data_IF_109807164787
#
_entry.id   IF_109807164787
#
_cell.length_a   1.000
_cell.length_b   1.000
_cell.length_c   1.000
_cell.angle_alpha   90.00
_cell.angle_beta   90.00
_cell.angle_gamma   90.00
#
_symmetry.space_group_name_H-M   'P 1'
#
loop_
_entity.id
_entity.type
_entity.pdbx_description
1 polymer ?
#
# COMPACT_ATOMS: atom_id res chain seq x y z
N UNK A 1 12.46 13.36 -17.62
CA UNK A 1 11.56 13.03 -16.60
C UNK A 1 11.03 11.96 -17.09
N UNK A 2 11.04 10.80 -16.21
CA UNK A 2 10.30 9.32 -16.53
C UNK A 2 9.18 9.47 -15.30
N UNK A 3 8.17 10.20 -16.29
CA UNK A 3 6.91 9.91 -15.14
C UNK A 3 6.62 8.57 -14.42
N UNK A 4 6.00 8.22 -13.68
CA UNK A 4 5.37 6.55 -13.16
C UNK A 4 4.71 6.45 -14.91
N UNK A 5 4.92 6.50 -15.72
CA UNK A 5 4.47 6.23 -16.76
C UNK A 5 3.48 4.93 -16.93
N UNK A 6 2.16 5.07 -16.85
CA UNK A 6 1.07 4.15 -17.20
C UNK A 6 1.09 3.00 -18.38
N UNK A 7 2.14 3.42 -19.03
CA UNK A 7 2.51 2.88 -20.19
C UNK A 7 3.16 1.50 -20.71
N UNK A 8 3.76 1.30 -19.68
CA UNK A 8 4.83 0.44 -19.49
C UNK A 8 4.53 -0.90 -19.03
N UNK A 9 4.08 -1.88 -20.23
CA UNK A 9 3.44 -3.16 -19.74
C UNK A 9 3.91 -4.15 -18.61
N UNK A 10 5.24 -3.61 -18.07
CA UNK A 10 5.18 -4.91 -16.61
C UNK A 10 4.34 -4.20 -15.96
N UNK A 11 3.97 -3.62 -15.84
CA UNK A 11 2.38 -3.11 -14.93
C UNK A 11 1.01 -3.90 -15.27
N UNK A 12 1.68 -4.23 -16.52
CA UNK A 12 0.40 -5.25 -16.96
C UNK A 12 0.43 -7.01 -16.45
N UNK A 13 1.55 -7.35 -15.81
CA UNK A 13 1.57 -8.43 -14.92
C UNK A 13 0.09 -8.50 -14.26
N UNK A 14 -0.03 -9.68 -14.46
CA UNK A 14 -0.88 -10.16 -13.16
C UNK A 14 -0.66 -9.80 -11.97
N UNK A 15 0.44 -10.23 -11.56
CA UNK A 15 1.12 -10.43 -10.17
C UNK A 15 1.39 -8.91 -9.49
N UNK A 16 1.09 -8.15 -10.36
CA UNK A 16 1.71 -6.63 -10.21
C UNK A 16 -0.11 -5.93 -9.84
N UNK A 17 -0.99 -6.62 -9.79
CA UNK A 17 -2.58 -6.03 -9.82
C UNK A 17 -2.61 -5.82 -8.37
N UNK A 18 -3.57 -4.38 -7.94
CA UNK A 18 -3.30 -3.30 -7.16
C UNK A 18 -2.35 -2.43 -6.79
N UNK A 19 -1.05 -2.45 -7.42
CA UNK A 19 0.07 -2.02 -7.08
C UNK A 19 -0.21 -0.62 -8.07
N UNK A 20 -0.76 -0.44 -8.90
CA UNK A 20 -1.51 0.93 -9.75
C UNK A 20 -1.44 1.63 -9.06
N UNK A 21 -2.79 1.17 -7.94
CA UNK A 21 -3.56 2.17 -6.88
C UNK A 21 -2.88 2.66 -5.92
N UNK A 22 -2.09 1.69 -5.50
CA UNK A 22 -1.21 2.51 -4.37
C UNK A 22 -0.13 3.28 -5.17
N UNK A 23 0.10 3.09 -6.37
CA UNK A 23 1.77 3.52 -6.69
C UNK A 23 1.46 4.86 -7.69
N UNK A 24 0.21 5.19 -7.95
CA UNK A 24 -0.17 6.05 -8.60
C UNK A 24 -1.56 6.56 -8.52
N UNK A 25 -2.31 5.89 -8.94
CA UNK A 25 -4.04 6.63 -8.83
C UNK A 25 -4.72 6.81 -7.53
N UNK A 26 -3.94 6.35 -5.88
CA UNK A 26 -4.29 6.98 -5.14
C UNK A 26 -5.62 5.61 -4.99
N UNK A 27 -5.53 4.62 -3.89
CA UNK A 27 -6.97 3.79 -3.52
C UNK A 27 -7.54 4.75 -2.00
N UNK A 28 -6.86 5.30 -1.87
CA UNK A 28 -7.03 6.05 -0.85
C UNK A 28 -7.46 7.32 -0.93
N UNK A 29 -7.29 8.31 -2.04
CA UNK A 29 -7.09 9.76 -2.61
C UNK A 29 -6.13 10.50 -2.43
N UNK A 30 -4.74 9.41 -2.03
CA UNK A 30 -2.88 9.70 -2.14
C UNK A 30 -2.54 8.49 -2.65
N UNK A 31 -1.14 9.03 -3.39
CA UNK A 31 -0.38 8.28 -3.70
C UNK A 31 0.61 8.49 -3.72
N UNK A 32 1.51 7.09 -3.92
CA UNK A 32 3.14 7.25 -3.75
C UNK A 32 3.82 8.44 -4.61
N UNK A 33 3.44 8.25 -6.09
CA UNK A 33 3.54 9.12 -7.33
C UNK A 33 3.51 10.92 -6.71
N UNK A 34 2.09 11.13 -5.68
CA UNK A 34 2.10 12.61 -5.66
C UNK A 34 3.11 13.00 -4.57
N UNK A 35 3.31 12.60 -3.61
CA UNK A 35 4.48 12.28 -2.45
C UNK A 35 5.94 12.66 -3.16
N UNK A 36 5.93 11.63 -4.21
CA UNK A 36 7.47 11.69 -5.02
C UNK A 36 7.46 12.90 -5.54
N UNK A 37 6.39 13.39 -6.35
CA UNK A 37 6.76 15.18 -6.81
C UNK A 37 7.41 15.78 -6.24
N UNK A 38 7.81 16.28 -4.98
CA UNK A 38 8.21 17.27 -4.25
C UNK A 38 9.60 16.65 -4.10
N UNK A 39 10.27 15.19 -4.19
CA UNK A 39 11.41 14.97 -4.14
C UNK A 39 12.37 14.36 -5.63
N UNK A 40 11.36 14.27 -6.25
CA UNK A 40 11.41 13.90 -7.98
C UNK A 40 12.99 14.47 -8.84
N UNK A 41 13.51 15.85 -8.18
CA UNK A 41 14.58 16.24 -8.80
C UNK A 41 15.38 15.72 -7.70
N UNK A 42 15.42 15.15 -6.62
CA UNK A 42 16.97 15.45 -6.17
C UNK A 42 16.68 13.79 -5.20
N UNK A 43 15.76 12.67 -5.53
CA UNK A 43 15.90 11.41 -5.55
C UNK A 43 15.30 10.65 -6.05
N UNK A 44 16.25 9.57 -6.52
CA UNK A 44 15.39 8.53 -7.90
C UNK A 44 14.14 8.09 -7.68
N UNK A 45 13.30 7.85 -8.39
CA UNK A 45 12.39 6.95 -8.08
C UNK A 45 12.80 5.59 -7.26
N UNK A 46 13.45 4.70 -7.24
CA UNK A 46 14.21 4.03 -6.97
C UNK A 46 14.66 3.93 -5.68
N UNK A 47 15.45 4.45 -5.64
CA UNK A 47 15.68 5.23 -3.76
C UNK A 47 14.62 5.57 -3.26
N UNK A 48 13.08 6.49 -4.05
CA UNK A 48 12.40 6.71 -3.55
C UNK A 48 11.46 5.71 -2.78
N UNK A 49 10.93 4.66 -3.49
CA UNK A 49 10.37 3.41 -3.17
C UNK A 49 10.82 2.70 -1.95
N UNK A 50 11.99 2.28 -1.92
CA UNK A 50 12.69 1.93 -0.94
C UNK A 50 12.65 2.71 0.58
N UNK A 51 12.87 3.87 0.14
CA UNK A 51 12.08 5.05 1.65
C UNK A 51 10.82 5.08 1.92
N UNK A 52 9.78 4.91 1.16
CA UNK A 52 8.63 4.72 1.65
C UNK A 52 8.37 3.36 2.40
N UNK A 53 8.34 2.16 1.80
CA UNK A 53 8.76 1.12 2.09
C UNK A 53 9.37 1.00 4.04
N UNK A 54 10.33 1.61 4.22
CA UNK A 54 11.17 1.42 5.21
C UNK A 54 10.30 2.43 6.41
N UNK A 55 9.99 3.80 5.53
CA UNK A 55 8.89 4.42 6.55
C UNK A 55 7.69 4.00 7.19
N UNK A 56 7.22 3.06 6.02
CA UNK A 56 6.32 2.08 6.44
C UNK A 56 6.62 0.78 7.84
N UNK A 57 7.39 0.06 7.34
CA UNK A 57 8.08 -0.34 8.16
C UNK A 57 8.33 0.31 9.68
N UNK A 58 8.67 1.30 9.56
CA UNK A 58 9.34 2.15 10.71
C UNK A 58 8.35 2.50 11.76
N UNK A 59 7.32 2.69 11.07
CA UNK A 59 6.01 3.35 11.95
C UNK A 59 5.42 2.41 12.16
N UNK A 60 5.03 1.81 11.33
CA UNK A 60 4.23 -0.37 11.97
C UNK A 60 4.66 -0.57 13.05
N UNK A 61 6.58 -0.30 12.96
CA UNK A 61 7.48 -1.07 14.07
C UNK A 61 7.25 -0.63 15.38
N UNK A 62 7.13 0.90 15.28
CA UNK A 62 7.23 2.25 16.07
C UNK A 62 5.62 1.35 17.19
N UNK A 63 4.30 1.77 16.14
CA UNK A 63 3.13 1.04 17.12
C UNK A 63 3.29 -0.47 17.44
N UNK A 64 3.87 -1.28 17.18
CA UNK A 64 4.21 -2.38 18.07
C UNK A 64 5.02 -2.00 19.19
N UNK A 65 6.44 -1.66 19.64
CA UNK A 65 7.10 -1.26 20.44
C UNK A 65 5.96 -0.58 21.73
N UNK A 66 5.49 0.04 20.63
CA UNK A 66 4.62 0.96 21.86
C UNK A 66 3.96 0.28 22.68
N UNK A 67 2.91 -0.89 21.62
CA UNK A 67 2.19 -1.88 22.66
C UNK A 67 2.45 -3.08 23.39
N UNK A 68 3.68 -3.25 23.21
CA UNK A 68 4.46 -4.59 23.57
C UNK A 68 5.83 -4.08 23.94
N UNK A 69 6.25 -3.65 24.80
CA UNK A 69 7.35 -3.19 26.08
C UNK A 69 8.19 -4.35 26.01
N UNK A 70 9.65 -3.57 25.50
CA UNK A 70 10.79 -4.69 25.25
C UNK A 70 10.69 -5.69 23.78
N UNK A 71 9.72 -5.07 23.21
CA UNK A 71 9.81 -5.74 21.29
C UNK A 71 11.06 -5.16 20.82
N UNK A 72 12.01 -6.46 20.09
CA UNK A 72 13.52 -5.55 19.74
C UNK A 72 12.96 -4.33 18.11
N UNK A 73 14.03 -3.75 18.33
CA UNK A 73 14.29 -2.72 17.85
C UNK A 73 14.58 -3.37 16.19
N UNK A 74 14.04 -2.61 15.36
CA UNK A 74 14.77 -2.45 14.03
C UNK A 74 15.22 -1.38 13.60
N UNK A 75 16.55 -0.93 13.22
CA UNK A 75 16.94 -0.01 12.54
C UNK A 75 17.26 0.20 11.14
N UNK A 76 16.62 0.01 9.96
CA UNK A 76 16.91 0.05 9.00
C UNK A 76 17.73 1.43 8.15
N UNK A 77 17.41 2.49 9.39
CA UNK A 77 18.16 3.89 8.83
C UNK A 77 19.98 3.87 9.09
N UNK A 78 19.86 2.93 9.92
CA UNK A 78 21.48 3.01 10.14
C UNK A 78 22.09 2.00 9.01
N UNK A 79 21.71 1.55 8.27
CA UNK A 79 21.73 0.54 7.01
C UNK A 79 21.75 1.05 6.02
N UNK A 80 20.81 2.01 5.74
CA UNK A 80 19.92 2.31 4.55
C UNK A 80 21.47 2.49 3.29
N UNK A 81 21.12 1.71 2.28
CA UNK A 81 21.77 2.31 0.90
C UNK A 81 21.05 3.38 0.00
N UNK A 82 22.18 4.08 -0.43
CA UNK A 82 21.66 4.91 -1.34
C UNK A 82 21.88 4.99 -2.56
N UNK A 83 21.79 5.76 -3.72
CA UNK A 83 22.39 5.56 -5.43
C UNK A 83 21.97 4.75 -6.43
N UNK A 84 20.37 4.44 -6.23
CA UNK A 84 19.99 3.16 -7.12
C UNK A 84 19.41 4.43 -7.98
N UNK A 85 19.83 4.32 -9.81
CA UNK A 85 19.21 4.90 -10.83
C UNK A 85 18.02 4.06 -11.36
N UNK A 86 17.20 5.21 -11.61
CA UNK A 86 15.28 4.88 -12.33
C UNK A 86 16.06 4.59 -13.93
N UNK A 87 15.86 3.32 -14.38
CA UNK A 87 15.79 2.87 -15.58
C UNK A 87 13.94 2.98 -15.81
N UNK A 88 13.96 3.31 -17.29
CA UNK A 88 12.28 2.78 -18.06
C UNK A 88 12.63 1.40 -18.03
N UNK A 89 12.09 1.06 -17.68
CA UNK A 89 11.77 -0.93 -18.13
C UNK A 89 11.25 -0.91 -18.92
N UNK A 90 12.07 -1.85 -19.40
CA UNK A 90 11.34 -2.89 -20.08
C UNK A 90 10.46 -4.25 -19.66
N UNK A 91 9.64 -4.35 -20.26
CA UNK A 91 8.54 -5.12 -19.59
C UNK A 91 8.89 -6.33 -19.24
N UNK A 92 9.10 -6.72 -18.24
CA UNK A 92 9.36 -7.75 -17.62
C UNK A 92 8.02 -8.80 -17.13
N UNK A 93 7.52 -10.00 -17.53
CA UNK A 93 6.49 -10.54 -16.70
C UNK A 93 6.83 -12.02 -16.04
N UNK A 94 6.61 -12.45 -15.20
CA UNK A 94 6.72 -13.58 -14.76
C UNK A 94 8.35 -13.34 -13.61
N UNK A 95 8.54 -12.16 -13.22
CA UNK A 95 9.43 -11.67 -12.46
C UNK A 95 9.54 -12.16 -11.06
N UNK A 96 7.66 -11.81 -10.34
CA UNK A 96 7.22 -11.92 -9.60
C UNK A 96 6.72 -13.63 -9.01
N UNK A 97 6.38 -13.44 -7.23
CA UNK A 97 6.30 -15.32 -7.13
C UNK A 97 4.40 -15.29 -7.62
N UNK A 98 3.78 -16.29 -8.64
CA UNK A 98 3.23 -16.62 -8.97
C UNK A 98 2.16 -17.47 -7.03
N UNK A 99 0.76 -17.04 -6.36
CA UNK A 99 0.81 -17.62 -5.29
C UNK A 99 -0.14 -18.90 -5.45
N UNK A 100 -0.39 -19.65 -7.09
CA UNK A 100 -0.81 -20.59 -7.15
C UNK A 100 0.35 -21.35 -7.14
N UNK A 101 1.61 -21.79 -7.47
CA UNK A 101 2.75 -22.29 -7.65
C UNK A 101 3.35 -22.77 -6.62
N UNK A 102 3.29 -22.53 -5.28
CA UNK A 102 3.62 -22.67 -4.16
C UNK A 102 4.91 -22.56 -3.58
N UNK A 103 6.12 -23.60 -3.63
CA UNK A 103 7.20 -23.48 -2.86
C UNK A 103 8.42 -23.47 -4.70
N UNK A 104 7.34 -23.82 -5.98
CA UNK A 104 8.24 -23.49 -7.02
C UNK A 104 8.21 -21.95 -7.40
N UNK A 105 7.78 -21.52 -6.77
CA UNK A 105 7.34 -19.27 -7.06
C UNK A 105 8.22 -19.61 -6.10
N UNK A 106 8.34 -19.84 -4.75
CA UNK A 106 9.10 -18.79 -3.69
C UNK A 106 10.56 -19.46 -4.05
N UNK A 107 11.04 -20.58 -4.50
CA UNK A 107 12.72 -21.00 -5.14
C UNK A 107 12.90 -20.52 -6.06
N UNK A 108 11.84 -19.96 -7.11
CA UNK A 108 12.44 -19.29 -8.39
C UNK A 108 12.67 -17.71 -8.35
N UNK A 109 11.72 -16.91 -7.35
CA UNK A 109 11.87 -15.48 -6.99
C UNK A 109 12.84 -15.19 -5.93
N UNK A 110 12.93 -15.57 -4.60
CA UNK A 110 13.22 -15.76 -3.68
C UNK A 110 14.69 -16.06 -3.88
N UNK A 111 15.20 -17.21 -3.66
CA UNK A 111 16.45 -18.21 -3.66
C UNK A 111 17.07 -17.75 -5.04
N UNK A 112 16.42 -18.15 -6.54
CA UNK A 112 17.32 -18.07 -7.62
C UNK A 112 17.22 -16.48 -7.87
N UNK A 113 16.20 -15.57 -8.18
CA UNK A 113 16.10 -14.74 -8.76
C UNK A 113 16.95 -13.01 -7.70
N UNK A 114 16.24 -13.57 -6.66
CA UNK A 114 17.05 -12.10 -5.35
C UNK A 114 18.09 -12.53 -4.82
N UNK A 115 18.75 -14.18 -4.65
CA UNK A 115 19.63 -14.94 -4.05
C UNK A 115 19.69 -14.80 -2.34
N UNK A 116 18.45 -15.61 -2.27
CA UNK A 116 17.94 -15.47 -0.97
C UNK A 116 18.86 -16.82 -0.47
N UNK A 117 18.69 -17.50 0.80
CA UNK A 117 18.10 -19.09 0.94
C UNK A 117 16.96 -18.81 1.46
N UNK A 118 16.74 -20.26 1.92
CA UNK A 118 14.81 -20.40 2.58
C UNK A 118 14.94 -19.57 4.01
N UNK A 119 15.64 -19.46 4.74
CA UNK A 119 15.65 -18.62 5.90
C UNK A 119 15.32 -17.21 5.80
N UNK A 120 16.36 -16.52 4.81
CA UNK A 120 15.78 -14.72 4.34
C UNK A 120 14.53 -15.05 3.89
N UNK A 121 14.15 -15.78 2.52
CA UNK A 121 13.03 -15.73 1.50
C UNK A 121 11.83 -16.01 2.98
N UNK A 122 11.92 -16.82 3.86
CA UNK A 122 10.73 -16.98 4.61
C UNK A 122 10.90 -14.95 5.88
N UNK A 123 11.72 -14.97 6.02
CA UNK A 123 12.46 -13.49 6.54
C UNK A 123 11.40 -12.56 5.94
N UNK A 124 11.68 -12.78 4.51
CA UNK A 124 11.07 -11.30 3.52
C UNK A 124 9.85 -11.70 3.72
N UNK A 125 8.97 -12.76 3.47
CA UNK A 125 7.69 -13.16 3.25
C UNK A 125 7.03 -12.29 4.53
N UNK A 126 7.61 -12.57 5.98
CA UNK A 126 7.26 -11.92 6.57
C UNK A 126 6.70 -10.33 6.59
N UNK A 127 6.92 -9.82 5.32
CA UNK A 127 5.91 -8.57 5.29
C UNK A 127 4.61 -8.94 5.21
N UNK A 128 3.82 -9.81 5.43
CA UNK A 128 2.94 -10.75 5.20
C UNK A 128 2.02 -10.12 6.64
N UNK A 129 2.94 -10.08 7.47
CA UNK A 129 2.44 -9.25 8.94
C UNK A 129 1.55 -7.79 8.31
N UNK A 130 1.82 -7.56 7.48
CA UNK A 130 1.27 -5.86 7.38
C UNK A 130 0.01 -6.46 6.06
N UNK A 131 -0.98 -5.87 6.23
CA UNK A 131 -2.18 -6.01 5.44
C UNK A 131 -3.13 -6.79 4.63
N UNK A 132 -3.22 -7.38 3.64
CA UNK A 132 -4.28 -8.05 3.71
C UNK A 132 -4.81 -8.37 1.82
N UNK A 133 -5.41 -9.66 1.17
CA UNK A 133 -5.54 -9.55 0.19
C UNK A 133 -7.14 -9.20 -0.32
N UNK A 134 -7.44 -8.42 -1.47
CA UNK A 134 -8.00 -7.64 -1.82
C UNK A 134 -8.91 -9.00 -3.30
N UNK A 135 -9.69 -8.68 -3.32
CA UNK A 135 -10.79 -9.43 -4.30
C UNK A 135 -10.59 -8.79 -5.67
N UNK A 136 -10.60 -7.76 -5.43
CA UNK A 136 -10.78 -6.20 -6.86
C UNK A 136 -9.12 -6.08 -7.10
N UNK A 137 -7.99 -6.48 -6.49
CA UNK A 137 -6.95 -6.36 -6.65
C UNK A 137 -5.93 -7.54 -6.99
N UNK A 138 -6.03 -8.74 -5.89
CA UNK A 138 -5.10 -10.09 -6.56
C UNK A 138 -6.13 -10.56 -7.16
N UNK A 139 -7.55 -10.88 -6.48
CA UNK A 139 -8.01 -11.65 -6.51
C UNK A 139 -9.00 -12.40 -5.54
N UNK A 140 -7.87 -12.37 -4.58
CA UNK A 140 -7.78 -13.21 -3.40
C UNK A 140 -8.48 -12.46 -2.27
N UNK A 141 -9.20 -12.78 -0.69
CA UNK A 141 -9.45 -12.19 0.04
C UNK A 141 -9.21 -12.62 1.29
N UNK A 142 -8.95 -12.07 2.15
CA UNK A 142 -8.69 -11.90 3.73
C UNK A 142 -7.52 -11.52 4.13
N UNK A 143 -7.07 -11.65 5.22
CA UNK A 143 -5.89 -11.21 6.13
C UNK A 143 -4.98 -12.04 5.98
N UNK A 144 -3.75 -12.49 6.50
CA UNK A 144 -2.47 -13.84 6.58
C UNK A 144 -2.56 -13.47 8.11
N UNK A 145 -3.05 -12.48 9.00
CA UNK A 145 -3.37 -12.47 10.41
C UNK A 145 -4.43 -11.90 10.79
N UNK A 146 -4.57 -11.64 12.31
CA UNK A 146 -5.76 -11.03 12.47
C UNK A 146 -5.75 -9.43 12.04
N UNK A 147 -6.56 -8.52 12.24
CA UNK A 147 -7.28 -7.61 11.80
C UNK A 147 -6.00 -5.62 12.61
N UNK A 148 -5.54 -6.61 13.68
CA UNK A 148 -4.70 -5.99 14.67
C UNK A 148 -3.72 -5.82 14.64
N UNK A 149 -3.32 -7.20 14.42
CA UNK A 149 -1.58 -7.68 14.07
C UNK A 149 -1.53 -7.53 12.54
N UNK A 150 -2.23 -6.85 11.78
CA UNK A 150 -1.97 -6.71 10.39
C UNK A 150 -1.50 -5.16 10.20
N UNK A 151 -1.19 -4.13 11.44
CA UNK A 151 -1.22 -3.03 11.52
C UNK A 151 0.20 -2.66 12.35
N UNK A 152 1.06 -3.98 12.26
CA UNK A 152 2.37 -3.82 13.45
C UNK A 152 3.11 -4.70 12.30
N UNK A 153 4.30 -4.66 12.35
CA UNK A 153 5.35 -4.76 11.75
C UNK A 153 5.76 -5.83 12.85
N UNK A 154 5.20 -7.29 13.15
CA UNK A 154 5.71 -7.94 13.88
C UNK A 154 5.67 -9.25 13.84
N UNK A 155 6.24 -10.99 14.50
CA UNK A 155 5.98 -11.72 14.14
C UNK A 155 4.49 -12.52 13.51
N UNK A 156 3.50 -11.88 13.72
CA UNK A 156 2.37 -12.46 14.20
C UNK A 156 1.75 -13.18 12.67
N UNK A 157 2.44 -12.57 11.62
CA UNK A 157 2.41 -13.70 10.32
C UNK A 157 2.41 -15.22 10.93
N UNK A 158 3.71 -15.54 11.27
CA UNK A 158 4.37 -16.49 12.07
C UNK A 158 3.51 -17.50 12.82
N UNK A 159 3.41 -17.03 13.64
CA UNK A 159 2.18 -17.59 14.87
C UNK A 159 0.90 -17.81 14.02
N UNK A 160 0.11 -16.80 13.11
CA UNK A 160 -1.08 -16.97 12.51
C UNK A 160 -0.34 -18.86 11.57
N UNK A 161 -0.33 -18.71 10.49
CA UNK A 161 0.75 -19.92 10.13
C UNK A 161 0.58 -21.46 10.77
N UNK A 162 1.22 -21.07 12.17
CA UNK A 162 1.53 -22.26 13.16
C UNK A 162 0.69 -22.94 13.79
N UNK A 163 0.00 -21.88 14.71
CA UNK A 163 -1.00 -22.01 15.94
C UNK A 163 -2.10 -21.96 15.60
N UNK A 164 -2.50 -21.25 13.57
CA UNK A 164 -3.61 -21.90 13.21
C UNK A 164 -4.38 -23.12 12.76
N UNK A 165 -5.56 -23.49 12.46
CA UNK A 165 -5.57 -24.48 11.38
C UNK A 165 -6.58 -24.07 9.69
N UNK A 166 -5.65 -24.82 9.01
CA UNK A 166 -5.88 -23.89 7.60
C UNK A 166 -6.65 -24.92 6.50
N UNK A 167 -7.73 -24.70 5.78
CA UNK A 167 -8.08 -25.52 5.00
C UNK A 167 -8.08 -25.17 3.70
N UNK A 168 -8.48 -25.62 2.82
CA UNK A 168 -8.51 -25.20 1.02
C UNK A 168 -9.83 -24.42 0.89
N UNK A 169 -9.68 -23.29 0.34
CA UNK A 169 -10.86 -22.17 -0.04
C UNK A 169 -10.76 -21.40 -1.69
N UNK A 170 -11.46 -22.75 -2.66
CA UNK A 170 -11.28 -22.83 -3.96
C UNK A 170 -12.25 -21.47 -4.36
N UNK A 171 -11.70 -21.12 -5.88
CA UNK A 171 -12.32 -20.53 -6.89
C UNK A 171 -13.13 -19.15 -6.16
N UNK A 172 -11.55 -18.33 -5.68
CA UNK A 172 -12.13 -17.14 -4.92
C UNK A 172 -13.15 -16.40 -5.74
N UNK A 173 -14.43 -16.14 -5.33
CA UNK A 173 -15.08 -14.86 -6.42
C UNK A 173 -15.69 -15.31 -7.66
N UNK A 174 -15.74 -16.84 -7.64
CA UNK A 174 -15.88 -17.80 -8.73
C UNK A 174 -14.98 -18.13 -9.33
N UNK A 175 -13.75 -17.68 -9.51
CA UNK A 175 -12.94 -17.07 -10.06
C UNK A 175 -11.86 -18.82 -9.95
N UNK A 176 -11.90 -19.40 -10.92
CA UNK A 176 -11.19 -21.07 -10.83
C UNK A 176 -9.84 -21.09 -10.59
N UNK A 177 -8.88 -20.28 -11.29
CA UNK A 177 -7.87 -19.57 -10.91
C UNK A 177 -7.09 -19.09 -10.17
N UNK A 178 -8.04 -18.75 -9.12
CA UNK A 178 -7.64 -18.20 -7.50
C UNK A 178 -8.29 -19.37 -6.13
N UNK A 179 -6.90 -19.37 -5.71
CA UNK A 179 -7.42 -20.60 -4.59
C UNK A 179 -6.47 -20.14 -3.85
N UNK A 180 -7.09 -20.23 -2.42
CA UNK A 180 -6.21 -19.99 -0.79
C UNK A 180 -6.42 -20.91 -0.29
N UNK A 181 -5.90 -20.56 1.07
CA UNK A 181 -6.31 -21.42 2.33
C UNK A 181 -6.92 -20.43 3.46
N UNK A 182 -8.30 -21.08 4.09
CA UNK A 182 -9.07 -20.56 4.65
C UNK A 182 -9.06 -21.13 6.06
N UNK A 183 -8.71 -20.28 7.74
CA UNK A 183 -9.03 -20.77 8.68
C UNK A 183 -10.42 -21.23 8.92
N UNK A 184 -9.74 -22.54 9.73
CA UNK A 184 -10.90 -23.25 10.17
C UNK A 184 -10.76 -23.70 11.35
N UNK A 185 -9.85 -23.00 12.35
CA UNK A 185 -10.64 -23.71 13.79
C UNK A 185 -11.40 -22.78 14.15
N UNK A 186 -11.46 -23.24 15.70
CA UNK A 186 -12.90 -22.43 16.64
C UNK A 186 -12.62 -21.33 16.67
N UNK A 187 -11.57 -20.32 16.22
CA UNK A 187 -11.20 -18.85 16.50
C UNK A 187 -11.62 -17.98 15.00
N UNK A 188 -11.87 -19.14 14.14
CA UNK A 188 -12.35 -18.77 12.66
C UNK A 188 -13.12 -16.99 12.80
N UNK A 189 -12.86 -16.15 12.13
CA UNK A 189 -14.18 -15.10 11.88
C UNK A 189 -14.40 -15.24 10.58
N UNK A 190 -16.00 -16.36 10.71
CA UNK A 190 -17.01 -16.26 9.14
C UNK A 190 -17.33 -15.08 8.83
N UNK A 191 -17.27 -14.01 9.43
CA UNK A 191 -17.37 -12.46 8.64
C UNK A 191 -16.38 -12.36 7.84
N UNK A 192 -17.17 -11.63 6.67
CA UNK A 192 -16.37 -10.96 5.00
C UNK A 192 -14.45 -10.50 5.55
N UNK A 193 -14.76 -9.44 6.77
CA UNK A 193 -13.81 -8.18 7.14
C UNK A 193 -13.09 -9.29 7.69
N UNK A 194 -13.68 -10.41 8.84
CA UNK A 194 -12.51 -10.94 10.04
C UNK A 194 -11.72 -12.24 8.96
N UNK A 195 -12.16 -12.52 7.73
CA UNK A 195 -11.70 -13.84 6.83
C UNK A 195 -9.98 -13.52 6.78
N UNK A 196 -9.46 -14.95 7.55
CA UNK A 196 -8.03 -14.81 7.79
C UNK A 196 -7.62 -16.28 5.99
N UNK A 197 -6.66 -15.62 5.74
CA UNK A 197 -6.05 -16.59 4.50
C UNK A 197 -4.68 -16.80 4.49
N UNK A 198 -4.13 -18.15 3.68
CA UNK A 198 -2.85 -18.29 3.66
C UNK A 198 -2.90 -18.48 2.00
N UNK A 199 -1.69 -18.41 1.59
CA UNK A 199 -1.52 -18.49 -0.22
C UNK A 199 -0.48 -19.82 -0.21
N UNK A 200 -0.53 -20.54 -1.11
CA UNK A 200 0.21 -21.85 -1.39
C UNK A 200 1.52 -21.48 -1.54
N UNK A 201 2.21 -20.32 -1.29
CA UNK A 201 3.61 -19.66 -1.36
C UNK A 201 3.98 -19.67 0.53
N UNK A 202 2.73 -19.33 0.97
CA UNK A 202 3.16 -19.19 2.69
C UNK A 202 2.44 -20.29 3.21
N UNK A 203 2.13 -21.58 3.09
CA UNK A 203 1.71 -22.57 3.87
C UNK A 203 2.71 -23.61 3.38
N UNK A 204 3.93 -23.56 2.04
CA UNK A 204 4.68 -24.12 1.72
C UNK A 204 5.97 -24.38 2.48
N UNK A 205 6.10 -23.22 3.22
CA UNK A 205 7.36 -22.96 3.58
C UNK A 205 7.29 -23.54 5.44
N UNK A 206 6.12 -24.41 5.42
CA UNK A 206 5.90 -25.22 6.84
C UNK A 206 5.28 -26.47 6.32
N UNK A 207 4.55 -26.57 5.53
CA UNK A 207 3.95 -27.91 5.23
C UNK A 207 4.14 -28.42 3.61
N UNK A 208 4.49 -30.13 4.12
CA UNK A 208 4.27 -30.64 2.44
C UNK A 208 3.98 -32.27 2.72
N UNK A 209 3.13 -32.72 2.12
CA UNK A 209 2.62 -33.80 2.07
C UNK A 209 3.77 -35.40 2.15
N UNK A 210 3.03 -36.05 3.22
CA UNK A 210 3.46 -37.28 3.28
C UNK A 210 4.80 -38.08 2.58
N UNK A 211 5.68 -38.25 3.24
CA UNK A 211 6.39 -39.25 2.62
C UNK A 211 8.37 -39.19 1.25
N UNK A 212 8.52 -39.63 0.57
CA UNK A 212 9.68 -39.44 0.26
C UNK A 212 9.56 -38.58 -1.05
N UNK A 213 8.44 -38.56 -1.87
CA UNK A 213 8.24 -37.73 -2.73
C UNK A 213 7.21 -36.23 -2.50
N UNK A 214 7.22 -35.99 -1.11
CA UNK A 214 5.83 -35.37 -0.91
C UNK A 214 6.45 -33.81 -1.21
N UNK A 215 5.36 -33.45 -2.38
CA UNK A 215 5.07 -31.79 -2.71
C UNK A 215 4.52 -30.79 -1.72
N UNK A 216 5.14 -29.60 -2.02
CA UNK A 216 4.49 -28.43 -1.63
C UNK A 216 2.92 -29.07 -1.21
N UNK A 217 2.13 -28.09 -0.05
CA UNK A 217 0.43 -28.19 -0.28
C UNK A 217 0.02 -27.08 -1.15
N UNK A 218 -0.97 -27.67 -1.78
CA UNK A 218 -1.68 -27.04 -3.02
C UNK A 218 -3.10 -27.12 -2.52
N UNK A 219 -3.52 -25.89 -2.48
CA UNK A 219 -4.93 -25.30 -2.07
C UNK A 219 -6.41 -26.35 -3.43
N UNK A 220 -5.81 -26.25 -4.49
CA UNK A 220 -6.67 -26.86 -5.75
C UNK A 220 -6.44 -28.47 -5.57
N UNK A 221 -5.72 -29.08 -5.63
CA UNK A 221 -5.22 -30.47 -5.36
C UNK A 221 -5.33 -30.90 -4.29
N UNK A 222 -5.44 -30.50 -2.80
CA UNK A 222 -5.43 -31.12 -1.06
C UNK A 222 -6.80 -31.23 -0.73
N UNK A 223 -7.29 -32.13 -0.18
CA UNK A 223 -8.33 -31.69 0.71
C UNK A 223 -7.91 -32.27 2.06
N UNK A 224 -6.99 -31.38 2.71
CA UNK A 224 -6.81 -31.33 3.84
C UNK A 224 -6.63 -30.29 4.89
N UNK A 225 -6.55 -30.52 6.07
CA UNK A 225 -6.26 -29.92 7.28
C UNK A 225 -4.43 -29.44 7.02
N UNK A 226 -4.06 -28.20 7.35
CA UNK A 226 -2.87 -28.03 7.89
C UNK A 226 -2.54 -27.63 8.98
N UNK A 227 -2.38 -28.17 9.86
CA UNK A 227 -2.15 -28.04 11.39
C UNK A 227 -0.98 -28.76 12.33
N UNK A 228 0.10 -27.91 13.14
CA UNK A 228 0.90 -28.32 13.90
C UNK A 228 0.10 -28.86 15.11
N UNK A 229 0.98 -30.07 16.17
CA UNK A 229 0.40 -30.18 17.55
C UNK A 229 0.83 -28.87 17.99
N UNK A 230 0.43 -28.57 19.64
CA UNK A 230 1.05 -27.76 19.89
C UNK A 230 2.15 -27.72 20.67
N UNK A 231 2.23 -29.26 20.97
CA UNK A 231 3.93 -29.70 21.45
C UNK A 231 5.38 -29.66 20.45
N UNK A 232 4.61 -29.80 19.57
CA UNK A 232 5.42 -29.23 18.20
C UNK A 232 5.84 -28.04 18.10
N UNK A 233 4.95 -26.67 18.40
CA UNK A 233 4.99 -25.31 18.25
C UNK A 233 4.61 -24.40 19.84
N UNK A 234 5.37 -24.64 20.86
CA UNK A 234 4.97 -24.51 21.91
C UNK A 234 5.49 -23.14 22.05
N UNK A 235 6.79 -22.87 21.27
CA UNK A 235 7.10 -20.94 20.98
C UNK A 235 6.35 -20.24 20.36
N UNK A 236 5.53 -20.87 19.20
CA UNK A 236 4.24 -19.78 18.63
C UNK A 236 3.29 -19.89 19.59
N UNK A 237 3.04 -20.99 19.94
CA UNK A 237 1.69 -21.06 21.60
C UNK A 237 2.06 -19.49 22.61
N UNK A 238 3.11 -19.32 22.95
CA UNK A 238 3.67 -19.14 23.74
C UNK A 238 4.05 -17.08 23.47
N UNK A 239 4.08 -16.91 21.67
CA UNK A 239 3.96 -15.56 21.54
C UNK A 239 2.45 -15.35 21.07
N UNK A 240 1.71 -16.12 21.33
CA UNK A 240 0.38 -16.44 20.99
C UNK A 240 -0.46 -16.05 22.19
N UNK A 241 0.24 -15.78 23.28
CA UNK A 241 -0.36 -15.78 24.63
C UNK A 241 -1.29 -16.63 25.22
N UNK A 242 -0.96 -18.13 24.66
CA UNK A 242 -1.47 -19.61 25.32
C UNK A 242 -2.72 -19.55 24.26
N UNK A 243 -3.06 -18.53 23.52
CA UNK A 243 -4.12 -19.12 22.69
C UNK A 243 -3.46 -20.61 21.94
N UNK A 244 -4.59 -21.61 21.26
CA UNK A 244 -4.02 -22.35 20.18
C UNK A 244 -5.57 -22.91 19.31
N UNK A 245 -5.19 -22.59 18.03
CA UNK A 245 -6.47 -23.48 17.04
C UNK A 245 -7.99 -22.00 18.41
N UNK A 246 -7.81 -21.10 18.60
CA UNK A 246 -9.09 -20.41 18.81
C UNK A 246 -9.42 -20.46 20.33
N UNK A 247 -8.33 -21.59 21.07
CA UNK A 247 -8.80 -22.11 22.15
C UNK A 247 -7.32 -22.10 22.98
N UNK A 248 -7.48 -23.52 24.37
CA UNK A 248 -6.60 -23.81 24.70
C UNK A 248 -5.61 -25.12 24.12
N UNK A 249 -4.26 -25.24 24.06
CA UNK A 249 -3.69 -26.41 23.87
C UNK A 249 -4.16 -27.39 25.07
N UNK A 250 -4.35 -28.72 24.49
CA UNK A 250 -4.49 -29.95 25.24
C UNK A 250 -5.21 -31.21 24.00
N UNK A 251 -6.85 -31.82 25.01
CA UNK A 251 -6.96 -32.99 24.31
C UNK A 251 -7.69 -32.65 23.08
N UNK A 252 -7.86 -33.27 21.82
CA UNK A 252 -8.68 -33.17 20.99
C UNK A 252 -8.24 -31.66 19.64
N UNK A 253 -6.90 -31.69 20.03
CA UNK A 253 -6.05 -30.23 19.23
C UNK A 253 -6.39 -30.71 17.95
N UNK A 254 -6.66 -31.64 16.87
CA UNK A 254 -6.94 -32.05 16.04
C UNK A 254 -8.65 -31.49 15.79
N UNK A 255 -9.60 -31.57 16.65
CA UNK A 255 -10.80 -31.31 16.21
C UNK A 255 -10.82 -29.71 16.18
N UNK A 256 -10.37 -29.14 17.25
CA UNK A 256 -10.43 -27.74 17.66
C UNK A 256 -9.62 -27.46 16.42
N UNK A 257 -8.41 -27.88 15.82
CA UNK A 257 -8.06 -26.90 14.64
C UNK A 257 -8.88 -27.10 12.73
N UNK A 258 -9.20 -28.54 12.75
CA UNK A 258 -9.62 -28.60 11.85
C UNK A 258 -11.41 -28.95 11.57
N UNK A 259 -11.77 -28.63 12.62
CA UNK A 259 -13.13 -29.19 12.44
C UNK A 259 -14.04 -30.79 11.94
N UNK A 260 -14.30 -30.36 10.87
CA UNK A 260 -14.60 -31.51 10.32
C UNK A 260 -14.12 -32.46 8.84
N UNK A 261 -12.71 -31.47 8.86
CA UNK A 261 -12.02 -31.90 7.76
C UNK A 261 -11.26 -33.08 8.53
N UNK A 262 -11.35 -34.47 7.47
CA UNK A 262 -10.79 -35.18 7.35
C UNK A 262 -9.59 -36.21 7.66
N UNK A 263 -8.46 -35.28 6.54
CA UNK A 263 -7.29 -35.08 6.16
C UNK A 263 -6.43 -34.35 6.77
N UNK A 264 -5.41 -34.53 7.33
CA UNK A 264 -4.18 -33.72 7.38
C UNK A 264 -3.06 -33.36 7.26
N UNK A 265 -2.79 -32.32 6.09
CA UNK A 265 -1.62 -32.04 5.40
C UNK A 265 -0.51 -32.50 6.20
N UNK A 266 0.30 -33.24 4.94
CA UNK A 266 1.94 -33.54 5.89
C UNK A 266 1.84 -34.24 7.17
N UNK A 267 2.62 -34.53 7.89
CA UNK A 267 2.94 -34.62 8.99
C UNK A 267 3.09 -33.45 10.30
N UNK A 268 2.18 -33.57 11.14
CA UNK A 268 1.51 -32.46 12.37
C UNK A 268 2.39 -32.20 13.43
N UNK A 269 3.36 -33.17 13.33
CA UNK A 269 4.89 -33.30 14.58
C UNK A 269 6.03 -32.98 13.96
N UNK A 270 6.15 -32.97 12.53
CA UNK A 270 7.43 -32.96 12.22
C UNK A 270 7.57 -31.97 11.01
N UNK A 271 6.77 -30.40 10.68
CA UNK A 271 6.61 -29.97 9.66
C UNK A 271 8.05 -29.84 8.98
N UNK A 272 7.75 -30.43 7.25
CA UNK A 272 8.92 -30.77 6.67
C UNK A 272 9.04 -29.88 5.49
N UNK A 273 7.85 -28.68 5.21
CA UNK A 273 8.09 -27.25 4.28
C UNK A 273 9.75 -26.71 4.27
N UNK A 274 10.40 -26.45 3.20
CA UNK A 274 11.86 -26.06 3.30
C UNK A 274 12.19 -24.86 3.96
N UNK A 275 11.86 -23.98 4.91
CA UNK A 275 11.83 -22.97 5.31
C UNK A 275 10.87 -23.46 6.73
N UNK A 276 10.73 -24.91 7.32
CA UNK A 276 9.68 -24.94 8.63
C UNK A 276 10.90 -24.85 10.05
N UNK A 277 11.99 -24.78 9.82
CA UNK A 277 12.39 -24.26 10.80
C UNK A 277 12.81 -22.99 11.19
N UNK A 278 12.67 -22.19 9.96
CA UNK A 278 12.68 -20.65 10.23
C UNK A 278 11.78 -20.34 10.48
N UNK A 279 10.70 -20.87 10.12
CA UNK A 279 9.54 -20.45 10.73
C UNK A 279 8.85 -20.42 11.81
N UNK A 280 9.43 -21.69 12.75
CA UNK A 280 9.03 -22.37 14.46
C UNK A 280 9.99 -20.97 14.80
N UNK A 281 11.40 -20.94 14.74
CA UNK A 281 11.97 -19.74 15.25
C UNK A 281 11.58 -18.47 14.92
N UNK A 282 11.29 -17.95 14.14
CA UNK A 282 10.15 -16.78 13.89
C UNK A 282 9.10 -16.38 15.02
N UNK A 283 8.36 -17.49 14.55
CA UNK A 283 7.47 -17.27 15.51
C UNK A 283 7.86 -17.46 17.17
N UNK A 284 8.88 -18.25 17.93
CA UNK A 284 9.01 -18.33 18.42
C UNK A 284 9.57 -17.29 19.43
N UNK A 285 10.51 -16.52 18.48
CA UNK A 285 11.23 -15.23 18.57
C UNK A 285 11.15 -13.93 17.27
N UNK A 286 10.29 -13.15 18.23
CA UNK A 286 10.43 -12.22 17.14
C UNK A 286 12.22 -11.33 17.06
N UNK A 287 12.74 -11.26 17.73
CA UNK A 287 14.60 -10.53 17.63
C UNK A 287 14.99 -11.78 16.87
N UNK A 288 14.86 -13.04 16.63
CA UNK A 288 15.51 -14.00 15.01
C UNK A 288 15.12 -13.53 13.99
N UNK A 289 13.27 -13.13 13.81
CA UNK A 289 12.86 -12.59 12.69
C UNK A 289 13.67 -11.16 12.38
N UNK A 290 13.37 -10.13 13.48
CA UNK A 290 13.77 -9.11 12.71
C UNK A 290 15.18 -8.89 12.40
N UNK A 291 16.26 -10.07 13.09
CA UNK A 291 17.63 -10.07 12.60
C UNK A 291 17.67 -10.82 11.09
N UNK A 292 17.08 -11.60 11.33
CA UNK A 292 17.27 -12.25 9.51
C UNK A 292 16.61 -11.19 8.42
N UNK A 293 14.92 -10.50 8.55
CA UNK A 293 14.45 -9.75 8.01
C UNK A 293 15.61 -8.42 7.65
N UNK A 294 16.33 -7.70 8.51
CA UNK A 294 17.12 -6.50 8.07
C UNK A 294 18.04 -7.28 7.02
N UNK A 295 18.56 -8.76 6.95
CA UNK A 295 19.27 -9.04 5.92
C UNK A 295 19.01 -9.70 4.81
N UNK A 296 18.01 -9.94 4.97
CA UNK A 296 16.91 -10.33 3.62
C UNK A 296 16.68 -8.82 3.02
N UNK A 297 16.15 -8.27 3.25
CA UNK A 297 15.87 -6.55 2.93
C UNK A 297 16.54 -6.03 2.23
N UNK A 298 17.82 -5.66 2.89
CA UNK A 298 19.29 -5.15 2.68
C UNK A 298 19.65 -6.21 0.92
N UNK A 299 19.88 -7.70 1.07
CA UNK A 299 19.95 -8.32 0.14
C UNK A 299 18.79 -7.87 -1.14
N UNK A 300 17.65 -8.01 -0.69
CA UNK A 300 16.27 -7.43 -2.15
C UNK A 300 16.56 -6.21 -2.52
N UNK A 301 16.64 -5.52 -1.35
CA UNK A 301 16.92 -3.78 -1.82
C UNK A 301 18.08 -3.42 -2.75
N UNK A 302 18.95 -4.27 -2.60
CA UNK A 302 20.39 -3.45 -3.42
C UNK A 302 20.68 -4.74 -4.54
N UNK A 303 20.04 -5.80 -4.39
CA UNK A 303 19.81 -6.44 -5.93
C UNK A 303 20.11 -5.73 -7.11
N UNK A 304 21.01 -5.85 -7.68
CA UNK A 304 21.34 -5.48 -8.94
C UNK A 304 21.56 -3.84 -9.56
N UNK A 305 21.88 -3.24 -8.00
CA UNK A 305 22.43 -2.35 -7.86
C UNK A 305 23.81 -2.20 -7.76
N UNK A 306 24.52 -0.70 -8.34
CA UNK A 306 25.98 -0.93 -8.09
C UNK A 306 26.22 0.52 -7.47
N UNK A 307 27.81 0.85 -6.54
CA UNK A 307 27.77 2.02 -6.50
C UNK A 307 26.96 2.71 -5.03
N UNK A 308 26.40 1.83 -4.56
CA UNK A 308 25.51 2.02 -3.33
C UNK A 308 26.44 2.98 -2.53
N UNK A 309 25.85 3.87 -1.55
CA UNK A 309 26.03 4.48 -0.79
C UNK A 309 25.62 4.43 0.74
N UNK A 310 26.39 4.74 1.81
CA UNK A 310 25.81 5.00 2.93
C UNK A 310 25.35 6.36 3.39
N UNK A 311 24.62 6.73 4.11
CA UNK A 311 24.00 7.96 4.37
C UNK A 311 25.28 8.48 5.39
N UNK A 312 25.43 9.51 4.92
CA UNK A 312 26.47 10.24 5.99
C UNK A 312 28.09 10.30 4.64
N UNK A 313 27.73 9.68 3.64
CA UNK A 313 28.76 9.29 2.89
C UNK A 313 28.84 10.36 1.85
N UNK A 314 28.21 11.44 1.53
CA UNK A 314 28.30 12.51 0.74
C UNK A 314 29.59 13.58 1.09
N UNK A 315 30.40 13.07 0.32
CA UNK A 315 31.35 14.19 0.26
C UNK A 315 30.95 15.69 -0.34
N UNK A 316 30.97 16.71 0.47
CA UNK A 316 30.54 17.95 0.34
C UNK A 316 31.55 18.36 -1.09
N UNK A 317 30.54 18.46 -2.44
CA UNK A 317 31.27 19.16 -3.25
C UNK A 317 31.82 20.74 -2.79
N UNK A 318 33.05 20.64 -2.60
CA UNK A 318 33.61 21.77 -2.52
C UNK A 318 33.87 22.56 -4.11
N UNK A 319 32.38 23.35 -4.42
CA UNK A 319 32.77 23.90 -5.48
C UNK A 319 33.80 24.96 -5.37
N UNK A 320 35.16 24.41 -6.07
CA UNK A 320 36.19 25.50 -5.88
C UNK A 320 35.47 26.36 -7.18
N UNK A 321 34.95 27.81 -7.06
CA UNK A 321 34.86 28.69 -7.45
C UNK A 321 36.10 28.81 -8.31
N UNK A 322 36.67 28.68 -9.48
CA UNK A 322 37.55 28.90 -10.51
C UNK A 322 37.27 30.26 -10.69
N UNK A 323 38.42 31.61 -10.11
CA UNK A 323 38.07 33.19 -10.47
C UNK A 323 39.09 32.83 -11.59
N UNK A 324 38.46 33.30 -12.35
CA UNK A 324 39.37 33.26 -13.59
C UNK A 324 39.37 34.71 -13.56
N UNK A 325 40.71 34.71 -13.20
CA UNK A 325 41.37 36.45 -13.21
C UNK A 325 41.88 36.96 -14.90
N UNK A 326 41.08 37.52 -15.34
CA UNK A 326 41.32 37.50 -16.80
C UNK A 326 42.97 38.60 -17.37
N UNK A 327 44.09 38.08 -17.71
CA UNK A 327 45.29 38.93 -17.92
C UNK A 327 45.35 39.88 -19.55
N UNK A 328 44.90 40.98 -19.59
CA UNK A 328 45.14 41.54 -20.73
C UNK A 328 46.18 41.69 -21.33
N UNK A 329 46.27 40.77 -22.36
CA UNK A 329 47.84 41.09 -22.74
C UNK A 329 48.04 41.82 -24.07
N UNK A 330 48.43 43.42 -23.96
CA UNK A 330 48.78 44.21 -25.79
C UNK A 330 49.71 43.51 -26.43
N UNK A 331 49.16 43.13 -27.32
CA UNK A 331 49.98 43.11 -28.41
C UNK A 331 50.28 43.70 -29.54
N UNK A 332 51.38 45.09 -29.74
CA UNK A 332 51.79 46.11 -30.68
C UNK A 332 52.11 44.76 -32.21
N UNK A 333 51.60 45.20 -32.65
CA UNK A 333 51.95 44.56 -34.10
C UNK A 333 51.95 45.93 -35.53
N UNK A 334 53.29 46.10 -35.90
CA UNK A 334 53.41 47.35 -36.61
C UNK A 334 52.84 47.03 -38.32
N UNK A 335 52.35 47.84 -39.31
CA UNK A 335 52.31 47.72 -40.58
C UNK A 335 53.26 47.52 -41.47
N UNK A 336 52.43 46.82 -42.55
CA UNK A 336 53.58 46.94 -44.02
C UNK A 336 52.90 46.11 -44.99
N UNK A 337 52.80 47.25 -46.30
CA UNK A 337 51.77 46.88 -46.90
C UNK A 337 52.00 46.29 -48.65
N UNK A 338 51.00 45.61 -48.94
CA UNK A 338 50.79 45.52 -50.23
C UNK A 338 51.89 44.04 -51.22
N UNK A 339 50.65 42.95 -52.09
CA UNK A 339 50.88 43.04 -53.31
C UNK A 339 49.60 42.49 -53.32
N UNK A 340 49.59 42.57 -54.59
CA UNK A 340 47.55 42.54 -55.27
C UNK A 340 47.95 41.20 -56.05
N UNK A 341 46.94 40.67 -56.38
CA UNK A 341 46.41 39.92 -57.39
C UNK A 341 45.04 39.08 -57.65
N UNK A 342 44.24 39.81 -58.85
CA UNK A 342 43.11 39.94 -59.49
C UNK A 342 42.42 38.78 -59.87
N UNK A 343 41.44 38.10 -59.21
CA UNK A 343 40.66 37.10 -60.79
C UNK A 343 39.10 37.14 -60.28
N UNK A 344 38.25 37.81 -61.06
CA UNK A 344 36.98 37.51 -61.31
C UNK A 344 35.64 36.50 -60.83
N UNK A 345 34.57 37.03 -60.32
CA UNK A 345 33.44 36.78 -60.29
C UNK A 345 32.78 35.23 -60.28
N UNK A 346 31.61 35.30 -59.83
CA UNK A 346 30.07 35.10 -60.35
C UNK A 346 29.00 35.19 -59.24
N UNK A 347 28.19 36.28 -59.48
CA UNK A 347 27.12 36.22 -58.88
C UNK A 347 25.66 35.30 -59.65
N UNK A 348 24.80 34.67 -58.57
CA UNK A 348 23.32 34.35 -59.30
C UNK A 348 22.29 34.77 -57.85
N UNK A 349 21.58 35.75 -57.96
CA UNK A 349 20.80 36.34 -57.41
C UNK A 349 19.53 35.86 -57.98
N UNK A 350 18.24 34.87 -57.22
CA UNK A 350 16.96 35.06 -57.28
C UNK A 350 15.89 34.90 -56.19
N UNK A 351 15.28 35.77 -56.44
CA UNK A 351 14.17 36.92 -55.61
C UNK A 351 13.00 35.91 -55.35
N UNK A 352 11.71 36.98 -54.29
CA UNK A 352 10.31 36.13 -53.92
C UNK A 352 9.93 35.21 -53.73
N UNK A 353 8.99 35.29 -52.83
CA UNK A 353 7.87 36.23 -52.30
C UNK A 353 7.75 35.60 -51.00
N UNK A 354 6.61 36.73 -50.12
CA UNK A 354 5.86 36.97 -48.98
C UNK A 354 4.34 36.22 -49.47
N UNK A 355 3.89 35.94 -48.15
CA UNK A 355 2.69 35.80 -47.75
C UNK A 355 2.22 35.45 -46.44
N UNK A 356 1.41 36.71 -46.10
CA UNK A 356 1.06 36.57 -44.36
C UNK A 356 -0.65 37.20 -44.58
N UNK A 357 -0.84 36.39 -43.83
CA UNK A 357 -2.62 36.29 -43.51
C UNK A 357 -2.75 36.19 -41.92
N UNK A 358 -3.32 37.38 -41.44
CA UNK A 358 -4.27 37.89 -40.45
C UNK A 358 -5.42 38.58 -40.57
N UNK A 359 -6.43 37.96 -39.65
CA UNK A 359 -7.73 38.07 -39.80
C UNK A 359 -8.46 38.27 -38.61
N UNK A 360 -9.07 39.34 -38.43
CA UNK A 360 -9.27 40.43 -37.54
C UNK A 360 -10.92 40.74 -37.30
N UNK A 361 -11.71 40.91 -36.19
CA UNK A 361 -13.06 41.40 -36.22
C UNK A 361 -13.43 41.18 -34.58
N UNK A 362 -14.28 41.86 -33.74
CA UNK A 362 -14.35 43.33 -33.42
C UNK A 362 -15.31 43.59 -32.55
N UNK A 363 -15.42 44.50 -31.54
CA UNK A 363 -15.53 44.62 -30.23
C UNK A 363 -17.04 44.86 -30.08
N UNK A 364 -18.02 45.19 -28.83
CA UNK A 364 -19.26 46.55 -29.01
C UNK A 364 -19.00 45.99 -27.20
N UNK A 365 -19.16 47.58 -27.24
CA UNK A 365 -19.06 48.08 -25.73
C UNK A 365 -21.09 48.10 -25.91
N UNK A 366 -21.67 48.23 -24.28
CA UNK A 366 -22.14 49.06 -23.61
C UNK A 366 -22.06 49.34 -22.18
N UNK A 367 -21.49 50.48 -21.57
CA UNK A 367 -22.17 50.73 -20.20
C UNK A 367 -23.31 51.87 -20.07
N UNK A 368 -23.68 51.66 -18.98
CA UNK A 368 -24.45 52.75 -18.33
C UNK A 368 -24.44 52.40 -16.80
N UNK A 369 -23.90 53.76 -16.03
CA UNK A 369 -24.00 54.63 -14.54
C UNK A 369 -24.77 55.31 -14.08
N UNK A 370 -25.34 55.32 -12.89
CA UNK A 370 -25.70 55.84 -11.60
C UNK A 370 -26.20 54.84 -9.97
N UNK A 371 -25.51 55.73 -9.25
CA UNK A 371 -25.57 56.18 -7.89
C UNK A 371 -26.70 55.56 -7.93
N UNK A 372 -27.25 54.46 -6.19
CA UNK A 372 -26.91 54.82 -4.71
C UNK A 372 -26.85 54.10 -3.89
N UNK A 373 -26.31 54.17 -2.66
CA UNK A 373 -25.90 53.34 -1.66
C UNK A 373 -27.04 52.44 -0.88
N UNK A 374 -26.49 51.38 -0.44
CA UNK A 374 -27.08 49.96 0.71
C UNK A 374 -26.69 48.75 0.72
N UNK A 375 -25.32 48.90 1.45
CA UNK A 375 -25.16 47.64 2.56
C UNK A 375 -24.79 46.48 2.07
N UNK A 376 -23.60 46.16 2.66
CA UNK A 376 -23.03 44.79 2.79
C UNK A 376 -23.32 43.19 1.74
N UNK A 377 -22.33 42.60 1.41
CA UNK A 377 -22.16 41.34 1.21
C UNK A 377 -21.08 40.87 -0.02
N UNK A 378 -20.20 40.33 0.41
CA UNK A 378 -19.06 40.06 -0.64
C UNK A 378 -19.68 38.87 -1.26
N UNK A 379 -18.83 38.36 -2.23
CA UNK A 379 -18.73 37.09 -2.91
C UNK A 379 -17.10 37.30 -4.07
N UNK A 380 -16.29 35.95 -3.64
CA UNK A 380 -16.08 35.44 -4.36
C UNK A 380 -14.67 35.60 -5.44
N UNK A 381 -13.64 35.76 -5.44
CA UNK A 381 -12.68 35.25 -5.85
C UNK A 381 -12.44 33.83 -5.88
N UNK A 382 -12.08 32.98 -6.29
CA UNK A 382 -12.35 31.53 -6.98
C UNK A 382 -11.45 30.49 -5.98
N UNK A 383 -11.67 30.63 -4.74
CA UNK A 383 -10.61 29.13 -4.02
C UNK A 383 -11.30 27.72 -3.80
N UNK A 384 -11.45 27.19 -4.62
CA UNK A 384 -11.83 25.66 -4.89
C UNK A 384 -10.90 24.59 -3.90
N UNK A 385 -11.65 24.80 -2.57
CA UNK A 385 -11.01 23.92 -1.65
C UNK A 385 -11.36 22.61 -1.59
N UNK A 386 -10.12 21.93 -1.50
CA UNK A 386 -9.47 20.32 -1.11
C UNK A 386 -10.34 19.47 -0.30
N UNK A 387 -11.52 19.61 -0.20
CA UNK A 387 -12.31 19.08 0.73
C UNK A 387 -13.15 17.48 0.47
N UNK A 388 -12.73 17.10 -1.16
CA UNK A 388 -13.60 15.93 -1.44
C UNK A 388 -13.26 14.78 -1.26
N UNK A 389 -11.96 14.63 -0.59
CA UNK A 389 -10.99 13.29 -0.50
C UNK A 389 -10.44 12.54 0.62
N UNK A 390 -11.25 13.20 1.96
CA UNK A 390 -10.96 12.04 3.23
C UNK A 390 -12.24 11.95 4.31
N UNK A 391 -13.36 11.42 3.02
CA UNK A 391 -14.56 11.31 4.27
C UNK A 391 -14.45 9.87 4.34
N UNK A 392 -14.09 8.99 5.46
CA UNK A 392 -14.01 7.79 5.65
C UNK A 392 -15.87 7.55 6.39
N UNK A 393 -16.34 6.64 5.20
CA UNK A 393 -17.92 6.87 5.27
C UNK A 393 -17.71 5.05 6.68
N UNK A 394 -18.56 5.34 6.92
CA UNK A 394 -18.59 4.00 8.08
C UNK A 394 -20.15 2.67 7.44
N UNK A 395 -20.13 1.91 7.27
CA UNK A 395 -21.22 0.98 6.60
C UNK A 395 -22.14 1.26 7.29
N UNK A 396 -23.30 1.71 6.28
CA UNK A 396 -24.49 2.20 6.00
C UNK A 396 -24.97 3.88 5.58
N UNK A 397 -23.35 4.68 5.97
CA UNK A 397 -23.83 5.77 5.83
C UNK A 397 -23.27 5.95 4.39
N UNK A 398 -23.77 7.14 3.78
CA UNK A 398 -24.15 7.55 2.14
C UNK A 398 -23.87 9.51 1.97
N UNK A 399 -23.52 9.98 1.36
CA UNK A 399 -23.46 11.33 1.20
C UNK A 399 -25.13 11.98 0.49
N UNK A 400 -25.50 12.65 1.61
CA UNK A 400 -27.33 13.23 0.86
C UNK A 400 -26.52 14.17 -0.24
N UNK A 401 -26.99 13.88 -1.19
CA UNK A 401 -27.14 15.08 -2.72
C UNK A 401 -25.69 15.27 -2.56
N UNK A 402 -24.39 14.45 -2.29
CA UNK A 402 -22.66 15.27 -2.93
C UNK A 402 -22.60 15.20 -1.37
N UNK A 403 -23.06 15.61 -0.39
CA UNK A 403 -22.70 15.60 0.79
C UNK A 403 -21.68 16.37 1.84
N UNK A 404 -20.75 16.78 0.82
CA UNK A 404 -20.06 18.38 0.80
C UNK A 404 -20.53 19.49 0.77
N UNK A 405 -19.87 20.21 1.99
CA UNK A 405 -20.35 21.82 1.65
C UNK A 405 -22.16 21.70 1.77
N UNK A 406 -22.80 20.85 2.55
CA UNK A 406 -24.37 20.49 2.88
C UNK A 406 -24.72 20.60 3.93
N UNK A 407 -25.40 21.22 4.36
CA UNK A 407 -26.43 20.74 5.74
C UNK A 407 -27.29 19.58 4.79
N UNK A 408 -28.18 19.13 6.06
CA UNK A 408 -28.97 18.35 6.16
C UNK A 408 -30.18 19.26 5.99
N UNK A 409 -31.59 19.12 5.57
CA UNK A 409 -33.10 19.15 6.01
C UNK A 409 -33.70 18.41 5.82
N UNK A 410 -34.50 17.91 7.32
CA UNK A 410 -35.75 17.55 8.00
C UNK A 410 -35.79 17.41 8.89
N UNK A 411 -36.16 16.02 9.67
CA UNK A 411 -36.55 15.56 11.18
C UNK A 411 -34.87 15.77 12.46
N UNK A 412 -34.75 16.28 13.06
CA UNK A 412 -33.47 16.55 14.15
C UNK A 412 -33.91 15.54 15.31
N UNK A 413 -32.75 14.82 15.38
CA UNK A 413 -33.06 14.11 17.05
C UNK A 413 -32.16 14.76 18.49
N UNK A 414 -31.40 14.64 17.39
CA UNK A 414 -29.96 15.55 18.92
C UNK A 414 -29.40 16.27 17.98
N UNK A 415 -28.36 16.74 19.22
CA UNK A 415 -27.39 17.29 18.83
C UNK A 415 -26.31 17.51 20.04
N UNK A 416 -25.14 16.44 19.43
CA UNK A 416 -23.66 15.63 20.82
C UNK A 416 -22.12 16.37 20.18
N UNK A 417 -21.72 16.74 20.78
CA UNK A 417 -20.66 17.57 20.60
C UNK A 417 -19.60 16.28 20.41
N UNK A 418 -18.97 16.30 19.45
CA UNK A 418 -18.06 15.15 18.91
C UNK A 418 -16.24 15.82 18.10
N UNK A 419 -15.20 15.14 18.20
CA UNK A 419 -14.21 15.51 17.75
C UNK A 419 -13.73 15.66 16.44
N UNK A 420 -15.00 14.88 15.88
CA UNK A 420 -14.45 14.36 14.42
C UNK A 420 -15.62 13.68 13.74
N UNK A 421 -16.30 13.44 11.85
CA UNK A 421 -17.33 12.63 11.95
C UNK A 421 -16.93 11.61 11.73
N UNK A 422 -15.81 10.72 12.14
CA UNK A 422 -16.73 9.05 12.44
C UNK A 422 -17.03 9.19 13.78
N UNK A 423 -16.98 9.85 14.56
CA UNK A 423 -17.42 9.71 16.04
C UNK A 423 -19.11 9.99 15.75
N UNK A 424 -19.59 11.23 14.83
CA UNK A 424 -20.49 11.54 14.74
C UNK A 424 -21.23 10.47 14.04
N UNK A 425 -20.49 9.51 12.97
CA UNK A 425 -21.50 8.18 12.57
C UNK A 425 -21.71 7.24 13.47
N UNK A 426 -20.67 7.02 14.76
CA UNK A 426 -20.94 6.23 15.28
C UNK A 426 -21.59 5.94 15.95
N UNK A 427 -21.79 7.76 16.76
CA UNK A 427 -22.95 7.87 17.73
C UNK A 427 -24.76 7.46 17.16
N UNK A 428 -24.47 8.03 15.82
CA UNK A 428 -25.74 7.78 15.07
C UNK A 428 -25.74 6.33 14.56
N UNK A 429 -24.77 5.48 14.28
CA UNK A 429 -25.26 3.74 14.87
C UNK A 429 -25.78 3.26 16.10
N UNK A 430 -25.50 3.98 17.03
CA UNK A 430 -25.82 3.37 18.11
C UNK A 430 -27.18 4.15 18.49
N UNK A 431 -27.48 4.91 17.98
CA UNK A 431 -28.93 5.84 18.07
C UNK A 431 -30.22 5.55 16.95
N UNK A 432 -30.62 4.62 17.85
CA UNK A 432 -32.08 3.71 17.35
C UNK A 432 -32.67 4.35 16.25
N UNK A 433 -33.23 5.62 16.66
CA UNK A 433 -33.82 6.52 15.37
C UNK A 433 -33.31 7.37 14.50
N UNK A 434 -31.73 7.07 14.44
CA UNK A 434 -31.16 7.86 13.77
C UNK A 434 -30.82 7.55 12.27
N UNK A 435 -31.09 8.53 11.48
CA UNK A 435 -30.95 8.10 9.46
C UNK A 435 -30.12 8.99 8.98
N UNK A 436 -29.47 9.43 9.51
CA UNK A 436 -28.04 10.66 9.17
C UNK A 436 -27.94 11.46 9.86
N UNK A 437 -26.25 11.89 9.66
CA UNK A 437 -26.01 13.12 10.56
C UNK A 437 -25.18 14.29 9.54
N UNK A 438 -25.40 15.41 10.46
CA UNK A 438 -24.59 16.76 9.77
C UNK A 438 -23.35 16.65 10.63
N UNK A 439 -22.34 17.04 10.14
CA UNK A 439 -20.87 17.55 10.71
C UNK A 439 -20.66 19.17 10.44
N UNK A 440 -20.37 19.94 11.04
CA UNK A 440 -19.88 21.15 10.91
C UNK A 440 -19.23 21.90 12.15
N UNK A 441 -17.61 21.77 11.88
CA UNK A 441 -17.19 22.86 12.95
C UNK A 441 -17.15 22.28 14.68
N UNK A 442 -17.15 20.71 14.15
CA UNK A 442 -17.17 20.17 15.26
C UNK A 442 -18.11 19.54 16.06
N UNK A 443 -19.03 19.94 15.75
CA UNK A 443 -20.88 19.72 15.96
C UNK A 443 -21.44 18.58 15.52
N UNK A 444 -21.69 17.84 15.80
CA UNK A 444 -22.78 16.67 14.56
C UNK A 444 -24.08 16.91 14.86
N UNK A 445 -25.10 16.99 14.22
CA UNK A 445 -26.37 17.03 14.62
C UNK A 445 -27.11 15.46 14.21
N UNK A 446 -27.67 14.71 14.56
CA UNK A 446 -28.42 13.38 14.03
C UNK A 446 -29.84 13.47 14.06
N UNK A 447 -30.02 12.84 12.71
CA UNK A 447 -31.48 13.22 12.22
C UNK A 447 -32.59 12.07 12.28
N UNK A 448 -33.60 11.80 12.63
CA UNK A 448 -34.44 11.39 12.43
C UNK A 448 -34.79 10.86 10.88
N UNK A 449 -34.70 12.07 10.12
CA UNK A 449 -34.95 11.93 8.51
C UNK A 449 -33.95 12.96 8.01
N UNK A 450 -33.55 12.38 6.70
CA UNK A 450 -32.81 13.30 5.63
C UNK A 450 -33.11 13.59 4.31
N UNK A 451 -34.15 14.39 4.03
CA UNK A 451 -35.49 14.45 3.06
C UNK A 451 -34.56 15.12 2.32
N UNK A 452 -33.61 15.87 2.64
CA UNK A 452 -33.45 16.99 1.52
C UNK A 452 -31.69 17.53 1.92
N UNK A 453 -31.45 18.33 1.20
CA UNK A 453 -29.79 19.10 1.58
C UNK A 453 -30.05 20.59 1.03
N UNK A 454 -29.54 21.64 1.55
CA UNK A 454 -29.27 23.13 1.20
C UNK A 454 -27.84 23.08 1.37
N UNK A 455 -27.03 23.89 0.41
CA UNK A 455 -25.39 24.73 0.27
C UNK A 455 -24.91 25.14 1.62
N UNK A 456 -23.89 24.17 2.14
CA UNK A 456 -24.19 25.50 3.36
C UNK A 456 -21.88 24.65 3.90
N UNK A 457 -21.02 26.05 3.47
CA UNK A 457 -19.48 25.58 3.11
C UNK A 457 -19.17 25.00 4.21
N UNK A 458 -18.54 23.93 4.31
CA UNK A 458 -17.99 23.61 5.42
C UNK A 458 -19.38 22.38 6.42
N UNK A 459 -20.44 22.32 5.82
CA UNK A 459 -21.31 21.19 6.69
C UNK A 459 -20.86 19.85 6.00
N UNK A 460 -20.94 18.79 6.44
CA UNK A 460 -20.77 17.69 5.91
C UNK A 460 -22.04 17.02 6.54
N UNK A 461 -23.59 16.46 5.30
CA UNK A 461 -24.34 16.00 5.52
C UNK A 461 -24.14 14.26 5.11
N UNK A 462 -24.71 13.39 5.71
CA UNK A 462 -24.79 12.07 5.29
C UNK A 462 -26.26 11.28 5.64
N UNK A 463 -26.97 10.45 5.24
CA UNK A 463 -27.51 9.75 4.76
C UNK A 463 -27.46 7.77 5.78
N UNK A 464 -28.11 7.79 6.39
CA UNK A 464 -27.78 6.40 7.28
C UNK A 464 -28.50 5.31 7.38
N UNK A 465 -28.60 4.09 6.59
CA UNK A 465 -29.32 3.04 6.84
C UNK A 465 -29.03 1.65 7.70
N UNK A 466 -29.68 1.87 8.76
CA UNK A 466 -29.58 0.88 9.82
C UNK A 466 -29.95 -0.50 9.08
N UNK A 467 -29.45 -1.72 8.93
CA UNK A 467 -29.59 -3.32 8.70
C UNK A 467 -30.52 -3.49 9.37
N UNK A 468 -31.74 -3.62 8.64
CA UNK A 468 -33.54 -4.14 9.45
C UNK A 468 -33.01 -5.43 10.24
N UNK A 469 -32.78 -5.48 11.50
CA UNK A 469 -33.32 -6.43 12.15
C UNK A 469 -34.56 -6.83 12.30
N UNK A 470 -34.82 -8.14 12.03
CA UNK A 470 -35.97 -8.86 12.58
C UNK A 470 -36.76 -8.32 14.52
N UNK A 471 -37.84 -7.80 13.70
CA UNK A 471 -38.00 -7.69 15.44
C UNK A 471 -37.59 -9.15 16.39
N UNK A 472 -36.88 -8.59 17.49
CA UNK A 472 -37.70 -9.47 18.38
C UNK A 472 -38.77 -8.39 19.09
N UNK A 473 -39.69 -8.88 19.25
CA UNK A 473 -40.80 -8.33 20.18
C UNK A 473 -40.88 -8.67 21.16
N UNK A 474 -41.24 -8.11 21.89
CA UNK A 474 -42.08 -8.08 22.71
C UNK A 474 -43.01 -7.19 23.23
#
# INVERSE_FOLDING_TARGET
MAPLNASGSGRRDPDNAGLRECLVTGEHGISLQEVYQSFCTEVSLADFLVIAAEAVIASTRARHEQATPGAPQLDLRSSFRFGRTTSPCTSVTGSLPNPEDGCAAVEQVFVNNLGLDWTEAAALMGVHTLGRAHIGNSGYHGWWSDPVNSRRFNNDYYVSLLAKGWIPELAINGNAGKNQWQRSDEGADNTFDGHEMMLNTDLCLVYSENGQNGGPVIASEHDCCAWLTSDTIPGAVASNGGEYCGGTPGRGERGQCCGAQQNDCGNRNDPSGPAAQAVLAFAADEAAWIEAFDRAWHRATERGAEGLRSLGDCTAATTTIATTTTTTTTTTTTTTAATTTTTTATTTTTTTTTTNTAATTTATTTQVATTTQGTTQGTSATTTSTLSSTLELLRGFSLADGGIDRSCVGDVDEVVNVGNIRDCQEACADARRCRGVEFTGGVCTLWRSVDSTESAVGSVCLRFRSRGGKGRGD
#
